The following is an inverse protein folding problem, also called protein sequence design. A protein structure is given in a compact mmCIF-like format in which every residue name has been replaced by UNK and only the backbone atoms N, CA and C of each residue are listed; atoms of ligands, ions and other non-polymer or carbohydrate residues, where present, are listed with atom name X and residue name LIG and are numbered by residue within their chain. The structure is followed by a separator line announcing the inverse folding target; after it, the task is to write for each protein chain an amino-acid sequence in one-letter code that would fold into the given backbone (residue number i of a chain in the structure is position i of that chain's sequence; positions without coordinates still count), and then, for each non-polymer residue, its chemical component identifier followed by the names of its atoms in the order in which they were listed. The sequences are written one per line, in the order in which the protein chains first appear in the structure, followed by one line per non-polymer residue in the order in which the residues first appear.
data_IF_181040063037
#
_entry.id   IF_181040063037
#
_cell.length_a   1.000
_cell.length_b   1.000
_cell.length_c   1.000
_cell.angle_alpha   90.00
_cell.angle_beta   90.00
_cell.angle_gamma   90.00
#
_symmetry.space_group_name_H-M   'P 1'
#
loop_
_entity.id
_entity.type
_entity.pdbx_description
1 polymer ?
#
# COMPACT_ATOMS: atom_id res chain seq x y z
N UNK A 1 -8.48 7.56 19.78
CA UNK A 1 -9.10 6.10 19.86
C UNK A 1 -8.30 4.94 20.17
N UNK A 2 -8.80 3.90 21.03
CA UNK A 2 -8.33 3.06 22.00
C UNK A 2 -8.58 1.85 21.25
N UNK A 3 -7.36 1.08 20.81
CA UNK A 3 -7.34 0.09 20.39
C UNK A 3 -6.82 -0.84 21.35
N UNK A 4 -7.63 -2.21 21.86
CA UNK A 4 -7.07 -2.79 23.06
C UNK A 4 -6.85 -4.76 22.29
N UNK A 5 -5.78 -4.78 22.24
CA UNK A 5 -4.74 -6.38 21.92
C UNK A 5 -5.03 -6.88 22.93
N UNK A 6 -5.44 -8.18 23.17
CA UNK A 6 -5.46 -9.12 24.09
C UNK A 6 -4.77 -10.26 23.56
N UNK A 7 -3.79 -10.38 24.20
CA UNK A 7 -2.74 -11.26 23.89
C UNK A 7 -2.67 -12.60 24.84
N UNK A 8 -3.21 -13.32 24.44
CA UNK A 8 -3.26 -15.14 24.71
C UNK A 8 -2.07 -15.86 24.75
N UNK A 9 -1.30 -16.11 25.59
CA UNK A 9 -0.03 -16.39 25.71
C UNK A 9 0.93 -16.71 27.29
N UNK A 10 1.37 -17.63 27.14
CA UNK A 10 2.42 -17.99 28.35
C UNK A 10 3.72 -17.41 28.50
N UNK A 11 4.26 -16.55 27.52
CA UNK A 11 5.32 -15.76 27.28
C UNK A 11 5.17 -14.42 28.30
N UNK A 12 6.26 -13.77 28.35
CA UNK A 12 6.30 -12.70 29.23
C UNK A 12 5.35 -10.99 28.14
N UNK A 13 4.96 -10.26 28.88
CA UNK A 13 4.40 -8.88 28.31
C UNK A 13 5.28 -8.33 27.11
N UNK A 14 7.00 -8.68 27.54
CA UNK A 14 8.09 -8.13 27.17
C UNK A 14 8.03 -8.72 26.30
N UNK A 15 8.40 -10.28 25.82
CA UNK A 15 8.84 -10.76 25.23
C UNK A 15 7.39 -10.59 23.70
N UNK A 16 6.35 -10.61 24.19
CA UNK A 16 4.98 -10.32 23.46
C UNK A 16 5.03 -8.84 22.93
N UNK A 17 5.06 -8.15 23.87
CA UNK A 17 5.52 -6.29 22.97
C UNK A 17 6.84 -6.12 21.83
N UNK A 18 8.12 -7.32 21.89
CA UNK A 18 9.27 -7.11 21.27
C UNK A 18 8.76 -7.48 19.67
N UNK A 19 7.89 -8.71 19.91
CA UNK A 19 7.56 -9.18 18.44
C UNK A 19 6.66 -8.55 18.08
N UNK A 20 5.30 -7.97 18.59
CA UNK A 20 4.78 -6.77 17.80
C UNK A 20 5.32 -5.95 17.11
N UNK A 21 6.32 -5.27 18.17
CA UNK A 21 6.83 -4.23 17.07
C UNK A 21 7.84 -4.61 16.15
N UNK A 22 8.49 -5.57 16.36
CA UNK A 22 9.38 -6.19 15.34
C UNK A 22 8.23 -6.42 14.48
N UNK A 23 7.07 -6.93 14.69
CA UNK A 23 6.28 -7.16 13.20
C UNK A 23 5.91 -5.88 12.21
N UNK A 24 5.30 -4.82 13.28
CA UNK A 24 4.42 -3.71 12.94
C UNK A 24 6.29 -3.08 12.16
N UNK A 25 7.34 -2.40 12.69
CA UNK A 25 8.37 -2.11 11.77
C UNK A 25 8.57 -2.55 11.02
N UNK A 26 8.60 -3.78 10.80
CA UNK A 26 8.71 -5.14 9.67
C UNK A 26 7.62 -4.61 8.78
N UNK A 27 6.28 -4.57 8.73
CA UNK A 27 5.29 -4.02 8.06
C UNK A 27 5.52 -2.50 7.34
N UNK A 28 6.01 -1.87 8.18
CA UNK A 28 6.17 0.01 7.76
C UNK A 28 7.37 0.05 6.37
N UNK A 29 8.48 -0.92 6.91
CA UNK A 29 9.32 -1.35 5.67
C UNK A 29 8.83 -1.71 4.45
N UNK A 30 7.93 -3.18 4.46
CA UNK A 30 7.74 -3.58 3.23
C UNK A 30 6.46 -2.18 2.93
N UNK A 31 5.66 -1.86 3.47
CA UNK A 31 4.70 -0.18 3.11
C UNK A 31 5.18 0.42 2.19
N UNK A 32 6.73 1.16 2.98
CA UNK A 32 7.44 2.06 2.34
C UNK A 32 7.77 1.35 0.60
N UNK A 33 8.61 0.44 0.72
CA UNK A 33 9.38 -0.66 -0.33
C UNK A 33 7.95 -0.35 -1.28
N UNK A 34 6.97 -1.24 -1.20
CA UNK A 34 5.18 -1.23 -2.18
C UNK A 34 5.05 0.32 -2.68
N UNK A 35 4.48 0.74 -1.95
CA UNK A 35 4.87 2.45 -1.77
C UNK A 35 5.45 3.13 -2.94
N UNK A 36 6.75 2.52 -2.87
CA UNK A 36 7.94 3.62 -3.64
C UNK A 36 8.00 2.39 -5.11
N UNK A 37 7.64 0.84 -5.04
CA UNK A 37 7.38 0.56 -6.13
C UNK A 37 6.63 0.52 -7.40
N UNK A 38 5.34 0.71 -6.59
CA UNK A 38 4.06 0.56 -7.16
C UNK A 38 3.88 2.28 -7.81
N UNK A 39 4.76 3.25 -6.99
CA UNK A 39 4.53 4.90 -8.07
C UNK A 39 5.45 4.88 -8.95
N UNK A 40 6.46 3.90 -8.89
CA UNK A 40 7.41 3.93 -9.69
C UNK A 40 7.06 3.65 -11.28
N UNK A 41 5.65 2.28 -10.99
CA UNK A 41 5.54 1.74 -12.21
C UNK A 41 4.15 2.27 -12.92
N UNK A 42 3.28 3.25 -11.92
CA UNK A 42 2.11 4.38 -11.84
C UNK A 42 3.97 5.46 -12.76
N UNK A 43 4.59 6.23 -12.47
CA UNK A 43 5.17 7.37 -13.13
C UNK A 43 5.40 7.47 -14.35
N UNK A 44 6.28 5.64 -14.34
CA UNK A 44 6.75 5.35 -15.86
C UNK A 44 5.74 4.82 -17.16
N UNK A 45 4.59 4.82 -16.75
CA UNK A 45 3.19 4.01 -17.72
C UNK A 45 2.69 5.36 -17.74
N UNK A 46 2.19 6.53 -16.74
CA UNK A 46 2.45 8.05 -17.03
C UNK A 46 2.92 8.74 -18.21
N UNK A 47 4.04 8.86 -17.78
CA UNK A 47 5.06 9.39 -18.76
C UNK A 47 5.38 9.34 -19.96
N UNK A 48 5.18 7.83 -20.08
CA UNK A 48 5.27 7.02 -21.36
C UNK A 48 3.92 7.42 -22.32
N UNK A 49 3.08 7.46 -22.15
CA UNK A 49 1.74 7.79 -22.35
C UNK A 49 0.67 9.64 -22.41
N UNK A 50 1.80 10.06 -21.60
CA UNK A 50 1.31 11.52 -20.92
C UNK A 50 -0.13 11.65 -20.39
N UNK A 51 -0.29 10.74 -19.28
CA UNK A 51 -1.67 10.42 -19.20
C UNK A 51 -1.35 10.89 -17.56
N UNK A 52 -2.63 11.53 -17.03
CA UNK A 52 -2.92 11.73 -15.53
C UNK A 52 -3.78 10.99 -15.01
N UNK A 53 -2.89 10.12 -13.64
CA UNK A 53 -4.02 8.65 -13.48
C UNK A 53 -5.17 8.89 -12.89
N UNK A 54 -5.46 10.69 -12.38
CA UNK A 54 -6.90 10.87 -11.64
C UNK A 54 -7.81 11.22 -12.32
N UNK A 55 -7.92 10.76 -14.18
CA UNK A 55 -8.31 11.17 -15.76
C UNK A 55 -8.34 9.36 -16.20
N UNK A 56 -7.10 9.27 -15.65
CA UNK A 56 -7.16 8.02 -16.52
C UNK A 56 -7.73 6.72 -15.96
N UNK A 57 -7.76 6.71 -15.05
CA UNK A 57 -8.70 5.39 -13.66
C UNK A 57 -10.26 5.64 -13.98
N UNK A 58 -10.90 6.99 -14.16
CA UNK A 58 -12.18 7.26 -14.43
C UNK A 58 -12.63 6.34 -15.85
N UNK A 59 -11.85 6.47 -16.74
CA UNK A 59 -12.25 6.29 -17.85
C UNK A 59 -11.64 4.52 -18.49
N UNK A 60 -10.72 4.12 -17.73
CA UNK A 60 -10.50 2.91 -17.45
C UNK A 60 -11.66 1.85 -16.76
N UNK A 61 -12.19 2.52 -15.20
CA UNK A 61 -13.39 2.04 -14.74
C UNK A 61 -14.75 2.20 -15.38
N UNK A 62 -14.77 3.18 -16.43
CA UNK A 62 -16.09 3.15 -17.32
C UNK A 62 -15.82 2.10 -18.85
N UNK A 63 -14.85 1.86 -18.76
CA UNK A 63 -14.39 0.83 -20.27
C UNK A 63 -14.47 1.44 -21.47
N UNK A 64 -13.86 2.59 -20.82
CA UNK A 64 -13.96 3.27 -22.51
C UNK A 64 -12.63 3.57 -23.25
N UNK A 65 -11.51 2.69 -22.09
CA UNK A 65 -10.29 2.74 -22.96
C UNK A 65 -9.57 1.24 -22.64
N UNK A 66 -9.82 0.25 -23.46
CA UNK A 66 -9.31 -1.20 -23.55
C UNK A 66 -8.92 -1.79 -24.81
N UNK A 67 -7.97 -2.25 -24.92
CA UNK A 67 -7.33 -3.57 -25.70
C UNK A 67 -6.06 -3.73 -25.38
N UNK A 68 -4.99 -2.74 -24.59
CA UNK A 68 -3.66 -2.94 -23.66
C UNK A 68 -3.30 -3.22 -22.46
N UNK A 69 -2.98 -4.61 -22.50
CA UNK A 69 -2.18 -5.46 -21.49
C UNK A 69 -1.53 -4.67 -20.04
N UNK A 70 -1.16 -3.47 -21.04
CA UNK A 70 -0.28 -2.58 -19.77
C UNK A 70 -1.26 -1.59 -19.48
N UNK A 71 -2.22 -1.37 -19.80
CA UNK A 71 -3.33 -0.67 -19.00
C UNK A 71 -3.95 -1.63 -18.08
N UNK A 72 -3.60 -2.50 -17.78
CA UNK A 72 -4.03 -3.75 -16.78
C UNK A 72 -3.25 -3.41 -16.04
N UNK A 73 -1.86 -3.37 -16.11
CA UNK A 73 -0.53 -3.61 -15.49
C UNK A 73 -0.92 -2.42 -14.52
N UNK A 74 -0.79 -1.29 -14.98
CA UNK A 74 -0.78 0.00 -14.35
C UNK A 74 -1.76 0.15 -13.70
N UNK A 75 -3.46 -0.43 -13.91
CA UNK A 75 -4.09 -0.51 -12.66
C UNK A 75 -4.13 -1.29 -11.79
N UNK A 76 -3.65 -2.18 -12.03
CA UNK A 76 -3.34 -3.07 -10.52
C UNK A 76 -2.10 -2.34 -10.05
N UNK A 77 -1.13 -2.03 -10.56
CA UNK A 77 -0.28 -1.15 -9.87
C UNK A 77 -0.71 0.13 -8.74
N UNK A 78 -1.70 1.15 -9.86
CA UNK A 78 -2.21 2.09 -9.56
C UNK A 78 -3.44 1.72 -7.70
N UNK A 79 -3.99 0.38 -8.11
CA UNK A 79 -4.67 0.00 -6.82
C UNK A 79 -4.13 -0.56 -5.52
N UNK A 80 -2.59 -1.05 -6.26
CA UNK A 80 -1.72 -1.29 -5.46
C UNK A 80 -0.89 -0.60 -4.43
N UNK A 81 -0.42 1.22 -4.69
CA UNK A 81 -0.14 1.85 -4.38
C UNK A 81 -1.57 2.58 -3.63
N UNK A 82 -2.84 2.61 -3.93
CA UNK A 82 -3.48 3.34 -2.86
C UNK A 82 -3.74 2.70 -1.75
N UNK A 83 -3.65 1.44 -2.30
CA UNK A 83 -3.82 0.46 -0.84
C UNK A 83 -2.36 0.78 0.19
N UNK A 84 -1.55 0.15 -0.53
CA UNK A 84 -0.22 0.21 0.16
C UNK A 84 -0.02 1.91 1.20
N UNK A 85 -0.59 3.24 0.17
CA UNK A 85 -0.38 4.16 1.03
C UNK A 85 -1.00 4.61 2.18
N UNK A 86 -2.60 3.61 1.92
CA UNK A 86 -3.45 3.83 3.45
C UNK A 86 -2.63 3.39 4.44
N UNK A 87 -2.46 1.69 4.14
CA UNK A 87 -1.20 0.85 5.20
C UNK A 87 -0.02 1.51 5.88
N UNK A 88 0.29 2.34 4.86
CA UNK A 88 1.11 3.47 5.41
C UNK A 88 1.15 4.06 6.30
N UNK A 89 0.11 4.94 5.91
CA UNK A 89 -0.65 6.09 6.67
C UNK A 89 -0.77 5.58 8.34
N UNK A 90 -1.37 4.18 8.31
CA UNK A 90 -1.75 3.72 9.86
C UNK A 90 -0.86 3.50 10.29
N UNK A 91 0.55 2.93 9.43
CA UNK A 91 0.94 2.17 10.23
C UNK A 91 2.35 3.60 10.93
N UNK A 92 2.34 4.38 10.50
CA UNK A 92 2.98 5.66 10.84
C UNK A 92 2.26 6.13 11.87
N UNK A 93 1.09 6.06 12.45
CA UNK A 93 0.08 6.51 13.26
C UNK A 93 0.11 5.97 14.21
N UNK A 94 1.05 4.58 14.31
CA UNK A 94 0.63 3.75 15.80
C UNK A 94 2.02 4.75 16.15
N UNK A 95 1.52 5.07 18.12
CA UNK A 95 2.86 5.03 18.19
C UNK A 95 3.05 4.11 20.21
N UNK A 96 3.91 3.95 20.07
CA UNK A 96 4.35 3.06 21.01
C UNK A 96 5.01 3.65 22.38
#
# INVERSE_FOLDING_TARGET
MDLKLQIDTDYSLQAASEVIHSALEHEKHLAKYKVYRYAMICDEFEDQYDLISTEFIKKFEAGEYMDDEKCFDWYAAKRGLDHWKIKLAVLNAIKF
#
